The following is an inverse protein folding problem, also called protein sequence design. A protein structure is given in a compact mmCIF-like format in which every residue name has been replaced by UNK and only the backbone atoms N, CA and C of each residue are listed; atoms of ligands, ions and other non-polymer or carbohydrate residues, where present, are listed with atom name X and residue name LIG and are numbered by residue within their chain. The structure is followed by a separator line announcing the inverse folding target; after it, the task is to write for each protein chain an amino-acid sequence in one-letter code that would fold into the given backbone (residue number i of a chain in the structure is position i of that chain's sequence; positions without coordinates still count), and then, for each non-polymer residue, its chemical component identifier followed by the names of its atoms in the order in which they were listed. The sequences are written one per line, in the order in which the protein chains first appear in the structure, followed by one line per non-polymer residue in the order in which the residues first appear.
data_IF_586598034448
#
_entry.id   IF_586598034448
#
_cell.length_a   1.000
_cell.length_b   1.000
_cell.length_c   1.000
_cell.angle_alpha   90.00
_cell.angle_beta   90.00
_cell.angle_gamma   90.00
#
_symmetry.space_group_name_H-M   'P 1'
#
loop_
_entity.id
_entity.type
_entity.pdbx_description
1 polymer ?
#
# COMPACT_ATOMS: atom_id res chain seq x y z
N UNK A 1 20.22 11.19 2.48
CA UNK A 1 18.94 10.81 1.96
C UNK A 1 19.40 9.97 0.89
N UNK A 2 19.85 10.37 0.10
CA UNK A 2 20.55 9.05 -0.84
C UNK A 2 21.25 7.92 -0.26
N UNK A 3 21.79 7.91 0.70
CA UNK A 3 22.62 6.80 1.04
C UNK A 3 21.30 6.04 1.57
N UNK A 4 20.95 6.96 2.79
CA UNK A 4 19.51 6.08 2.93
C UNK A 4 18.47 5.02 2.17
N UNK A 5 18.06 6.21 1.19
CA UNK A 5 17.02 5.20 -0.28
C UNK A 5 18.43 4.40 -0.64
N UNK A 6 19.21 4.24 -1.18
CA UNK A 6 19.91 3.57 -1.57
C UNK A 6 20.17 1.87 -0.66
N UNK A 7 20.29 2.39 0.55
CA UNK A 7 20.72 1.43 1.59
C UNK A 7 18.93 0.84 1.79
N UNK A 8 17.44 1.35 1.72
CA UNK A 8 16.45 0.77 1.67
C UNK A 8 16.24 -0.42 0.53
N UNK A 9 16.69 0.47 -0.62
CA UNK A 9 16.39 -0.80 -1.61
C UNK A 9 17.34 -2.03 -1.94
N UNK A 10 18.34 -1.97 -1.06
CA UNK A 10 19.46 -2.94 -0.54
C UNK A 10 18.76 -4.03 0.53
N UNK A 11 17.79 -3.30 1.55
CA UNK A 11 17.56 -4.62 2.43
C UNK A 11 16.04 -4.97 2.17
N UNK A 12 15.22 -3.66 1.11
CA UNK A 12 14.03 -4.89 0.22
C UNK A 12 14.62 -5.58 -0.63
N UNK A 13 15.97 -5.57 -1.21
CA UNK A 13 16.17 -6.85 -1.80
C UNK A 13 16.91 -8.40 -0.93
N UNK A 14 16.87 -7.59 -0.52
CA UNK A 14 17.71 -8.59 0.53
C UNK A 14 16.77 -9.71 1.35
N UNK A 15 15.58 -9.26 1.49
CA UNK A 15 14.01 -9.32 2.41
C UNK A 15 13.41 -10.31 0.43
N UNK A 16 13.77 -11.10 0.20
CA UNK A 16 12.98 -11.82 -1.12
C UNK A 16 11.74 -12.67 -0.70
N UNK A 17 12.01 -13.56 0.17
CA UNK A 17 10.82 -13.82 1.39
C UNK A 17 9.33 -12.71 1.83
N UNK A 18 10.27 -11.74 2.33
CA UNK A 18 8.94 -10.77 2.56
C UNK A 18 8.12 -10.27 1.41
N UNK A 19 9.17 -9.80 0.19
CA UNK A 19 8.37 -9.63 -0.37
C UNK A 19 6.92 -10.44 -1.15
N UNK A 20 7.57 -11.51 -1.40
CA UNK A 20 6.55 -12.81 -2.15
C UNK A 20 5.91 -12.84 -1.10
N UNK A 21 5.78 -13.38 0.22
CA UNK A 21 5.23 -13.31 1.45
C UNK A 21 3.84 -12.24 1.21
N UNK A 22 4.22 -10.66 1.07
CA UNK A 22 3.14 -9.60 1.52
C UNK A 22 2.15 -9.75 -0.54
N UNK A 23 3.44 -10.21 -1.44
CA UNK A 23 2.79 -10.20 -2.87
C UNK A 23 1.07 -11.46 -3.10
N UNK A 24 1.67 -12.90 -2.21
CA UNK A 24 0.97 -13.96 -2.05
C UNK A 24 -0.36 -13.18 -1.36
N UNK A 25 0.03 -13.02 0.05
CA UNK A 25 -0.97 -12.33 0.82
C UNK A 25 -2.03 -11.15 0.23
N UNK A 26 -1.24 -10.21 -0.86
CA UNK A 26 -2.03 -9.78 -1.70
C UNK A 26 -2.99 -9.91 -2.52
N UNK A 27 -2.75 -11.47 -3.35
CA UNK A 27 -3.63 -12.00 -4.19
C UNK A 27 -4.63 -13.17 -3.90
N UNK A 28 -4.15 -13.58 -2.43
CA UNK A 28 -5.23 -14.35 -1.58
C UNK A 28 -6.14 -13.30 -0.87
N UNK A 29 -5.96 -11.71 -0.81
CA UNK A 29 -6.86 -11.01 -0.84
C UNK A 29 -7.54 -10.70 -1.57
N UNK A 30 -7.11 -10.79 -2.78
CA UNK A 30 -8.16 -9.76 -4.40
C UNK A 30 -8.36 -11.46 -5.06
N UNK A 31 -8.03 -12.20 -4.82
CA UNK A 31 -8.71 -13.67 -5.60
C UNK A 31 -10.29 -14.06 -5.54
N UNK A 32 -10.84 -13.95 -4.21
CA UNK A 32 -12.52 -14.21 -4.54
C UNK A 32 -13.11 -13.28 -5.16
N UNK A 33 -12.75 -11.41 -5.40
CA UNK A 33 -13.26 -10.76 -5.79
C UNK A 33 -12.91 -10.81 -7.15
N UNK A 34 -11.89 -11.59 -8.06
CA UNK A 34 -11.41 -11.70 -9.18
C UNK A 34 -12.42 -12.93 -9.59
N UNK A 35 -12.86 -13.96 -8.75
CA UNK A 35 -13.53 -15.28 -9.07
C UNK A 35 -14.76 -14.84 -9.21
N UNK A 36 -15.58 -13.88 -8.44
CA UNK A 36 -16.35 -13.34 -8.46
C UNK A 36 -16.78 -12.72 -9.85
N UNK A 37 -15.85 -11.50 -10.35
CA UNK A 37 -15.97 -10.93 -11.31
C UNK A 37 -15.97 -12.26 -12.79
N UNK A 38 -15.19 -13.04 -12.88
CA UNK A 38 -14.75 -14.16 -13.50
C UNK A 38 -16.68 -14.78 -14.10
N UNK A 39 -16.95 -15.39 -12.79
CA UNK A 39 -18.06 -15.88 -12.97
C UNK A 39 -19.25 -15.47 -13.56
N UNK A 40 -19.38 -13.99 -12.87
CA UNK A 40 -20.66 -12.72 -13.51
C UNK A 40 -19.79 -12.49 -14.97
N UNK A 41 -19.09 -12.48 -15.59
CA UNK A 41 -19.09 -12.45 -16.54
C UNK A 41 -18.97 -13.62 -17.96
N UNK A 42 -18.48 -14.69 -17.31
CA UNK A 42 -18.56 -16.20 -17.68
C UNK A 42 -20.15 -16.41 -18.02
N UNK A 43 -20.70 -16.17 -16.93
CA UNK A 43 -22.16 -16.69 -16.92
C UNK A 43 -23.82 -15.44 -18.10
N UNK A 44 -22.62 -14.33 -17.94
CA UNK A 44 -23.26 -13.57 -18.90
C UNK A 44 -22.70 -13.61 -19.78
N UNK A 45 -21.83 -13.79 -21.05
CA UNK A 45 -21.14 -13.77 -22.59
C UNK A 45 -21.44 -15.42 -22.66
N UNK A 46 -21.59 -16.41 -22.18
CA UNK A 46 -21.79 -17.67 -22.32
C UNK A 46 -21.52 -18.60 -23.83
N UNK A 47 -21.72 -19.22 -24.51
CA UNK A 47 -21.15 -19.66 -25.52
C UNK A 47 -21.44 -19.20 -27.08
N UNK A 48 -21.70 -17.77 -26.31
CA UNK A 48 -22.47 -16.64 -27.45
C UNK A 48 -21.63 -16.25 -28.94
N UNK A 49 -21.91 -15.27 -29.56
CA UNK A 49 -20.83 -15.00 -30.97
C UNK A 49 -20.36 -13.89 -30.01
N UNK A 50 -21.09 -12.82 -29.38
CA UNK A 50 -20.67 -11.86 -28.51
C UNK A 50 -18.97 -12.36 -27.44
N UNK A 51 -19.13 -13.48 -27.02
CA UNK A 51 -18.26 -14.08 -26.46
C UNK A 51 -16.67 -13.90 -27.41
N UNK A 52 -16.86 -14.11 -28.64
CA UNK A 52 -15.68 -14.00 -29.80
C UNK A 52 -15.59 -12.51 -30.10
N UNK A 53 -16.40 -11.53 -30.13
CA UNK A 53 -16.01 -9.68 -29.94
C UNK A 53 -15.64 -9.49 -28.90
N UNK A 54 -15.87 -10.29 -27.49
CA UNK A 54 -15.26 -9.19 -26.42
C UNK A 54 -13.89 -9.94 -26.22
N UNK A 55 -13.53 -11.36 -26.66
CA UNK A 55 -12.46 -11.62 -26.80
C UNK A 55 -11.39 -10.80 -27.87
N UNK A 56 -12.10 -10.47 -28.68
CA UNK A 56 -10.83 -9.50 -29.80
C UNK A 56 -10.89 -8.21 -29.42
N UNK A 57 -11.79 -7.38 -28.40
CA UNK A 57 -11.72 -6.06 -27.80
C UNK A 57 -12.75 -5.83 -27.08
N UNK A 58 -12.74 -4.69 -27.00
CA UNK A 58 -13.85 -4.36 -26.10
C UNK A 58 -15.32 -3.77 -26.88
N UNK A 59 -16.49 -4.56 -26.15
CA UNK A 59 -17.63 -3.98 -26.78
C UNK A 59 -18.56 -3.48 -25.94
N UNK A 60 -18.75 -2.44 -26.36
CA UNK A 60 -19.06 -1.24 -25.45
C UNK A 60 -21.01 -1.40 -25.62
N UNK A 61 -21.55 -1.99 -26.60
CA UNK A 61 -22.80 -2.73 -26.39
C UNK A 61 -23.54 -3.59 -25.02
N UNK A 62 -22.56 -4.78 -24.93
CA UNK A 62 -21.98 -5.98 -24.46
C UNK A 62 -22.11 -5.49 -22.94
N UNK A 63 -20.99 -4.73 -22.66
CA UNK A 63 -20.65 -3.79 -21.39
C UNK A 63 -22.07 -2.95 -20.89
N UNK A 64 -22.50 -2.60 -21.75
CA UNK A 64 -23.97 -1.59 -21.16
C UNK A 64 -24.81 -2.42 -21.01
N UNK A 65 -25.32 -3.25 -21.58
CA UNK A 65 -26.20 -4.71 -20.92
C UNK A 65 -25.70 -5.18 -19.74
N UNK A 66 -24.74 -6.02 -19.37
CA UNK A 66 -24.09 -6.30 -18.43
C UNK A 66 -23.93 -5.25 -17.20
N UNK A 67 -23.86 -4.24 -17.14
CA UNK A 67 -23.63 -3.14 -16.62
C UNK A 67 -24.94 -2.81 -16.05
N UNK A 68 -26.01 -2.97 -16.65
CA UNK A 68 -27.72 -2.58 -16.15
C UNK A 68 -27.99 -4.32 -15.45
N UNK A 69 -27.29 -5.05 -15.05
CA UNK A 69 -27.83 -6.57 -14.11
C UNK A 69 -26.51 -6.30 -13.24
N UNK A 70 -25.62 -5.86 -13.27
CA UNK A 70 -24.53 -6.08 -12.47
C UNK A 70 -24.73 -5.81 -10.98
N UNK A 71 -24.25 -6.64 -10.22
CA UNK A 71 -24.04 -6.42 -8.62
C UNK A 71 -22.88 -5.70 -8.40
N UNK A 72 -22.48 -5.16 -7.16
CA UNK A 72 -21.57 -4.33 -5.97
C UNK A 72 -20.38 -4.63 -7.12
N UNK A 73 -20.04 -6.25 -7.01
CA UNK A 73 -19.00 -6.51 -7.94
C UNK A 73 -18.65 -6.45 -9.24
N UNK A 74 -19.25 -6.57 -9.90
CA UNK A 74 -19.65 -6.60 -11.53
C UNK A 74 -19.43 -5.12 -11.96
N UNK A 75 -19.96 -4.56 -11.27
CA UNK A 75 -20.06 -3.11 -11.80
C UNK A 75 -19.04 -1.84 -11.19
N UNK A 76 -17.95 -3.03 -11.14
CA UNK A 76 -16.31 -2.32 -11.02
C UNK A 76 -15.54 -2.72 -12.39
N UNK A 77 -16.48 -3.74 -13.36
CA UNK A 77 -15.77 -4.12 -14.67
C UNK A 77 -15.92 -2.94 -15.31
N UNK A 78 -15.14 -1.97 -16.31
CA UNK A 78 -15.30 -1.35 -16.99
C UNK A 78 -13.88 -0.75 -17.47
N UNK A 79 -14.07 -0.28 -18.80
CA UNK A 79 -12.76 0.19 -19.53
C UNK A 79 -11.79 0.48 -19.06
N UNK A 80 -11.71 1.41 -17.76
CA UNK A 80 -10.65 1.62 -16.55
C UNK A 80 -10.12 0.65 -16.51
N UNK A 81 -10.39 -0.73 -16.25
CA UNK A 81 -10.13 -1.53 -15.37
C UNK A 81 -9.00 -2.07 -16.09
N UNK A 82 -9.05 -2.03 -17.31
CA UNK A 82 -7.61 -2.91 -17.92
C UNK A 82 -6.31 -1.78 -18.12
N UNK A 83 -5.31 -2.00 -17.76
CA UNK A 83 -4.06 -1.72 -17.73
C UNK A 83 -4.17 -0.39 -16.73
N UNK A 84 -3.00 0.12 -17.25
CA UNK A 84 -2.40 2.21 -16.30
C UNK A 84 -3.92 2.57 -16.09
N UNK A 85 -4.90 2.59 -16.89
CA UNK A 85 -6.46 3.06 -16.82
C UNK A 85 -6.94 3.37 -15.13
N UNK A 86 -6.93 1.74 -14.53
CA UNK A 86 -7.06 0.87 -12.99
C UNK A 86 -5.98 2.05 -12.22
N UNK A 87 -5.49 2.25 -12.37
CA UNK A 87 -4.33 2.68 -11.39
C UNK A 87 -4.64 4.23 -11.21
N UNK A 88 -5.30 5.04 -12.23
CA UNK A 88 -5.00 6.75 -12.52
C UNK A 88 -6.66 6.38 -11.66
N UNK A 89 -7.50 5.51 -12.26
CA UNK A 89 -9.04 5.68 -11.80
C UNK A 89 -9.21 5.12 -10.50
N UNK A 90 -8.54 4.47 -9.81
CA UNK A 90 -8.54 3.84 -7.96
C UNK A 90 -7.79 5.21 -7.66
N UNK A 91 -7.01 6.25 -7.85
CA UNK A 91 -6.38 7.38 -7.46
C UNK A 91 -7.64 8.12 -7.84
N UNK A 92 -7.92 8.61 -8.89
CA UNK A 92 -9.41 9.76 -9.16
C UNK A 92 -10.85 9.29 -7.81
N UNK A 93 -10.64 8.36 -7.74
CA UNK A 93 -12.25 8.09 -7.07
C UNK A 93 -11.68 8.07 -5.11
N UNK A 94 -10.61 8.04 -4.93
CA UNK A 94 -9.91 8.23 -3.73
C UNK A 94 -10.06 9.58 -3.11
N UNK A 95 -9.37 10.33 -4.42
CA UNK A 95 -9.28 11.94 -4.54
C UNK A 95 -10.69 12.47 -4.37
N UNK A 96 -11.71 12.28 -4.95
CA UNK A 96 -13.41 12.27 -4.97
C UNK A 96 -14.18 11.76 -4.04
N UNK A 97 -13.30 10.98 -3.08
CA UNK A 97 -13.69 10.73 -1.96
C UNK A 97 -15.11 9.67 -1.99
N UNK A 98 -14.85 8.72 -3.32
CA UNK A 98 -15.62 7.59 -3.74
C UNK A 98 -15.08 6.10 -3.16
N UNK A 99 -15.88 5.82 -2.10
CA UNK A 99 -15.82 4.41 -1.69
C UNK A 99 -15.61 3.08 -2.42
N UNK A 100 -14.72 2.27 -3.08
CA UNK A 100 -15.10 1.07 -3.07
C UNK A 100 -16.17 -0.09 -2.89
N UNK A 101 -17.28 0.02 -3.36
CA UNK A 101 -18.33 -0.30 -2.54
C UNK A 101 -18.46 -1.73 -2.39
N UNK A 102 -17.82 -2.37 -3.95
CA UNK A 102 -17.05 -3.63 -4.07
C UNK A 102 -16.47 -4.24 -3.28
N UNK A 103 -15.28 -3.11 -3.07
CA UNK A 103 -13.88 -3.74 -2.31
C UNK A 103 -14.03 -3.17 -0.74
N UNK A 104 -14.58 -3.24 0.16
CA UNK A 104 -14.74 -2.46 1.03
C UNK A 104 -14.07 -3.82 2.46
N UNK A 105 -15.11 -4.72 1.85
CA UNK A 105 -14.72 -6.54 3.12
C UNK A 105 -12.87 -7.17 2.55
N UNK A 106 -12.43 -7.02 1.00
CA UNK A 106 -11.54 -7.15 0.85
C UNK A 106 -10.10 -6.41 1.41
N UNK A 107 -10.75 -4.80 1.62
CA UNK A 107 -10.04 -3.86 1.82
C UNK A 107 -9.69 -3.76 3.56
N UNK A 108 -10.58 -4.28 3.77
CA UNK A 108 -10.76 -4.64 5.58
C UNK A 108 -10.02 -5.64 5.94
N UNK A 109 -9.97 -6.79 5.52
CA UNK A 109 -9.04 -7.91 5.62
C UNK A 109 -7.30 -7.51 4.80
N UNK A 110 -7.33 -7.04 4.12
CA UNK A 110 -6.06 -6.63 3.52
C UNK A 110 -5.36 -5.42 4.78
N UNK A 111 -6.16 -4.66 5.15
CA UNK A 111 -6.14 -3.78 6.54
C UNK A 111 -5.63 -4.24 7.54
N UNK A 112 -6.10 -5.17 7.63
CA UNK A 112 -6.03 -6.26 9.51
C UNK A 112 -4.99 -7.14 9.26
N UNK A 113 -4.16 -7.53 7.72
CA UNK A 113 -3.91 -8.25 7.64
C UNK A 113 -2.23 -7.78 7.60
N UNK A 114 -2.52 -5.95 6.91
CA UNK A 114 -1.45 -5.52 7.45
C UNK A 114 -1.07 -5.12 8.62
N UNK A 115 -1.54 -4.52 9.28
CA UNK A 115 -1.37 -3.79 10.64
C UNK A 115 -0.77 -5.25 11.38
N UNK A 116 -1.38 -6.55 11.26
CA UNK A 116 -0.58 -7.61 11.70
C UNK A 116 1.54 -8.31 11.60
N UNK A 117 0.83 -7.93 9.64
CA UNK A 117 2.37 -7.87 9.36
C UNK A 117 3.45 -7.27 9.17
N UNK A 118 3.12 -5.99 9.49
CA UNK A 118 4.25 -4.56 9.57
C UNK A 118 4.76 -4.90 10.38
N UNK A 119 4.35 -5.10 11.82
CA UNK A 119 5.41 -5.33 12.77
C UNK A 119 6.94 -6.04 12.34
N UNK A 120 6.75 -7.44 11.80
CA UNK A 120 7.44 -8.39 11.51
C UNK A 120 8.30 -7.89 10.73
N UNK A 121 7.61 -7.31 9.10
CA UNK A 121 8.23 -6.73 8.29
C UNK A 121 9.42 -5.37 8.80
N UNK A 122 8.68 -4.55 9.44
CA UNK A 122 9.69 -3.93 9.94
C UNK A 122 10.83 -4.11 10.63
N UNK A 123 10.57 -4.50 11.89
CA UNK A 123 11.56 -5.44 12.58
C UNK A 123 12.95 -6.20 11.45
N UNK A 124 12.28 -6.92 10.72
CA UNK A 124 13.03 -7.52 9.32
C UNK A 124 14.00 -7.03 8.72
N UNK A 125 13.53 -5.63 8.74
CA UNK A 125 13.89 -4.59 7.66
C UNK A 125 14.93 -3.67 8.68
N UNK A 126 14.72 -3.43 10.12
CA UNK A 126 15.46 -2.91 10.79
C UNK A 126 16.81 -3.39 11.13
N UNK A 127 17.16 -5.45 11.43
CA UNK A 127 17.94 -5.87 11.92
C UNK A 127 18.89 -6.15 10.78
N UNK A 128 18.38 -6.24 9.38
CA UNK A 128 19.50 -6.47 8.70
C UNK A 128 20.05 -7.23 8.27
N UNK A 129 19.19 -8.56 9.04
CA UNK A 129 19.47 -10.17 8.83
C UNK A 129 18.74 -11.37 8.47
N UNK A 130 18.81 -12.29 8.10
CA UNK A 130 18.59 -13.68 8.66
C UNK A 130 17.64 -13.77 9.47
N UNK A 131 16.66 -13.69 9.72
CA UNK A 131 14.76 -14.19 10.80
C UNK A 131 14.32 -15.54 10.61
N UNK A 132 14.21 -16.38 11.41
CA UNK A 132 13.38 -17.38 10.87
C UNK A 132 11.91 -16.95 11.20
N UNK A 133 11.07 -18.32 10.54
CA UNK A 133 9.56 -17.44 10.72
C UNK A 133 9.10 -17.14 12.35
N UNK A 134 9.45 -18.37 12.78
CA UNK A 134 8.81 -17.97 14.05
C UNK A 134 9.09 -16.69 14.65
N UNK A 135 10.49 -16.17 14.75
CA UNK A 135 11.16 -14.92 14.93
C UNK A 135 9.56 -13.71 14.49
N UNK A 136 9.75 -13.98 12.93
CA UNK A 136 9.25 -12.93 12.38
C UNK A 136 7.34 -12.88 12.71
N UNK A 137 6.99 -14.01 12.69
CA UNK A 137 5.43 -14.19 13.66
C UNK A 137 5.93 -13.38 14.90
N UNK A 138 6.13 -14.07 16.03
CA UNK A 138 6.46 -12.59 17.12
C UNK A 138 6.79 -12.04 17.05
N UNK A 139 7.11 -11.09 16.16
CA UNK A 139 7.69 -9.28 15.94
C UNK A 139 6.06 -9.25 15.22
N UNK A 140 5.32 -9.83 14.44
CA UNK A 140 4.05 -9.79 13.95
C UNK A 140 3.19 -9.22 15.32
N UNK A 141 3.11 -10.17 16.14
CA UNK A 141 2.24 -10.64 17.38
C UNK A 141 2.65 -9.44 18.49
N UNK A 142 3.89 -9.17 18.82
CA UNK A 142 4.27 -7.99 19.67
C UNK A 142 3.92 -6.56 19.39
N UNK A 143 3.51 -6.62 18.39
CA UNK A 143 3.72 -4.75 17.66
C UNK A 143 1.88 -4.68 17.67
N UNK A 144 1.29 -5.91 17.06
CA UNK A 144 -0.40 -5.83 16.65
C UNK A 144 -0.79 -4.82 17.65
N UNK A 145 -1.25 -4.92 19.06
CA UNK A 145 -2.03 -3.97 19.63
C UNK A 145 -1.13 -2.63 19.69
N UNK A 146 -0.20 -2.43 19.34
CA UNK A 146 0.07 -1.23 19.26
C UNK A 146 0.08 -0.66 17.73
N UNK A 147 0.22 -1.47 17.02
CA UNK A 147 -0.62 -0.60 15.59
C UNK A 147 -2.57 -1.41 15.37
N UNK A 148 -3.19 -2.13 16.10
CA UNK A 148 -4.59 -1.45 16.18
C UNK A 148 -4.79 0.19 16.55
N UNK A 149 -3.95 0.78 17.90
CA UNK A 149 -4.05 1.81 18.27
C UNK A 149 -3.52 2.90 17.56
N UNK A 150 -2.68 2.35 16.72
CA UNK A 150 -2.49 3.67 15.80
C UNK A 150 -3.06 3.61 14.70
N UNK A 151 -3.33 2.41 14.61
CA UNK A 151 -4.65 2.60 13.13
C UNK A 151 -6.18 3.78 13.48
N UNK A 152 -6.64 3.35 15.00
CA UNK A 152 -7.85 4.17 15.63
C UNK A 152 -7.22 5.37 15.46
N UNK A 153 -6.15 5.82 15.83
CA UNK A 153 -5.54 7.07 15.87
C UNK A 153 -5.30 7.61 14.05
N UNK A 154 -4.87 6.54 13.66
CA UNK A 154 -5.35 6.96 11.98
C UNK A 154 -6.37 6.96 11.43
N UNK A 155 -7.45 6.06 11.70
CA UNK A 155 -8.73 6.13 11.52
C UNK A 155 -9.56 8.20 11.85
N UNK A 156 -8.91 8.02 12.73
CA UNK A 156 -9.72 9.65 12.83
C UNK A 156 -9.18 10.71 12.14
N UNK A 157 -7.48 10.47 11.79
CA UNK A 157 -6.74 11.26 11.04
C UNK A 157 -7.81 11.56 9.73
N UNK A 158 -7.63 10.30 9.47
CA UNK A 158 -8.31 9.93 7.75
C UNK A 158 -9.39 10.54 7.73
N UNK A 159 -10.53 10.01 8.89
CA UNK A 159 -12.04 10.73 9.46
C UNK A 159 -11.75 12.15 9.00
N UNK A 160 -10.95 12.73 9.45
CA UNK A 160 -11.36 14.30 9.47
C UNK A 160 -11.00 14.44 8.13
N UNK A 161 -10.08 14.03 7.67
CA UNK A 161 -9.27 14.86 5.98
C UNK A 161 -10.66 14.38 5.07
N UNK A 162 -11.15 13.44 4.95
CA UNK A 162 -12.13 12.91 4.78
C UNK A 162 -13.58 13.45 4.53
N UNK A 163 -14.07 13.32 5.85
CA UNK A 163 -15.38 13.84 6.23
C UNK A 163 -15.46 15.46 5.90
N UNK A 164 -14.50 16.00 6.60
CA UNK A 164 -14.38 17.49 7.20
C UNK A 164 -13.68 18.66 5.91
N UNK A 165 -12.53 18.46 6.07
CA UNK A 165 -11.14 18.76 5.03
C UNK A 165 -11.56 18.51 3.62
N UNK A 166 -11.62 17.38 3.14
CA UNK A 166 -12.15 17.56 1.71
C UNK A 166 -13.96 18.01 0.87
N UNK A 167 -14.58 17.65 2.20
CA UNK A 167 -15.80 18.64 1.62
C UNK A 167 -15.44 19.73 1.77
N UNK A 168 -15.09 20.85 2.76
CA UNK A 168 -14.93 22.51 3.06
C UNK A 168 -14.27 22.57 1.63
N UNK A 169 -12.83 22.10 1.05
CA UNK A 169 -12.15 22.06 0.19
C UNK A 169 -12.96 22.36 -1.53
N UNK A 170 -12.88 21.10 -1.79
CA UNK A 170 -14.21 20.67 -3.00
C UNK A 170 -15.76 21.61 -2.66
N UNK A 171 -15.89 21.87 -1.97
CA UNK A 171 -17.35 22.46 -1.60
C UNK A 171 -17.11 24.05 -1.88
N UNK A 172 -16.92 24.49 -0.48
CA UNK A 172 -17.06 26.10 -0.10
C UNK A 172 -15.69 27.11 -0.69
N UNK A 173 -14.50 26.18 -0.54
CA UNK A 173 -12.95 26.82 -1.60
C UNK A 173 -13.37 26.48 -2.84
N UNK A 174 -13.33 25.28 -3.53
CA UNK A 174 -13.38 25.22 -5.08
C UNK A 174 -14.56 26.51 -5.53
N UNK A 175 -15.55 26.47 -5.01
CA UNK A 175 -16.91 27.62 -5.38
C UNK A 175 -16.21 28.95 -5.40
N UNK A 176 -15.90 29.17 -4.06
CA UNK A 176 -15.55 30.73 -4.18
C UNK A 176 -14.20 30.79 -4.96
N UNK A 177 -13.29 29.85 -5.67
CA UNK A 177 -12.40 30.18 -6.66
C UNK A 177 -12.78 30.49 -8.24
N UNK A 178 -13.20 29.03 -8.33
CA UNK A 178 -14.37 29.27 -9.57
C UNK A 178 -15.52 29.82 -9.99
N UNK A 179 -16.00 30.35 -9.25
CA UNK A 179 -17.44 31.03 -9.28
C UNK A 179 -17.54 32.11 -10.38
N UNK A 180 -16.27 32.84 -10.58
CA UNK A 180 -16.18 34.27 -11.29
C UNK A 180 -15.38 33.23 -12.51
N UNK A 181 -15.11 32.12 -12.77
CA UNK A 181 -14.33 31.49 -14.07
C UNK A 181 -15.40 31.46 -14.90
N UNK A 182 -15.00 32.00 -16.38
CA UNK A 182 -15.61 32.12 -17.51
C UNK A 182 -15.28 30.91 -18.65
N UNK A 183 -13.80 30.86 -18.18
CA UNK A 183 -13.55 29.77 -19.02
C UNK A 183 -13.19 28.77 -18.31
N UNK A 184 -13.33 27.07 -19.00
CA UNK A 184 -12.88 25.93 -19.20
C UNK A 184 -11.87 25.42 -18.40
N UNK A 185 -10.76 26.03 -18.83
CA UNK A 185 -9.43 26.13 -18.48
C UNK A 185 -9.17 26.40 -16.88
N UNK A 186 -9.78 27.63 -16.56
CA UNK A 186 -9.96 27.64 -14.98
C UNK A 186 -10.17 27.05 -14.11
N UNK A 187 -11.49 25.96 -14.39
CA UNK A 187 -11.57 25.32 -13.50
C UNK A 187 -10.76 23.90 -13.33
N UNK A 188 -10.71 23.45 -14.34
CA UNK A 188 -9.80 22.73 -14.85
C UNK A 188 -8.46 23.04 -14.02
N UNK A 189 -7.82 23.71 -13.85
CA UNK A 189 -6.48 24.47 -12.98
C UNK A 189 -6.68 24.61 -11.92
N UNK A 190 -7.80 25.07 -11.31
CA UNK A 190 -8.43 25.41 -9.72
C UNK A 190 -8.67 23.81 -8.80
N UNK A 191 -9.58 23.08 -9.95
CA UNK A 191 -9.91 21.63 -9.41
C UNK A 191 -8.49 20.43 -9.57
N UNK A 192 -7.58 20.74 -10.08
CA UNK A 192 -6.19 19.80 -10.16
C UNK A 192 -5.33 21.00 -9.33
N UNK A 193 -4.87 22.09 -8.67
CA UNK A 193 -4.77 22.46 -7.90
C UNK A 193 -4.97 22.40 -6.37
N UNK A 194 -6.46 22.10 -5.64
CA UNK A 194 -6.86 21.53 -4.93
C UNK A 194 -6.62 19.84 -4.42
N UNK A 195 -6.57 19.54 -5.59
CA UNK A 195 -6.47 17.92 -5.29
C UNK A 195 -5.22 17.58 -5.19
N UNK A 196 -3.81 18.36 -5.48
CA UNK A 196 -2.73 18.81 -5.37
C UNK A 196 -2.94 19.25 -3.87
N UNK A 197 -3.15 19.85 -3.22
CA UNK A 197 -3.25 20.43 -1.79
C UNK A 197 -3.77 19.28 -0.85
N UNK A 198 -4.74 18.25 -1.46
CA UNK A 198 -5.56 17.41 -0.28
C UNK A 198 -5.01 16.13 -0.81
N UNK A 199 -3.87 15.59 -1.74
CA UNK A 199 -3.20 14.96 -1.68
C UNK A 199 -1.88 15.00 -1.21
N UNK A 200 -1.45 16.37 -1.09
CA UNK A 200 -0.22 16.42 0.05
C UNK A 200 -0.52 16.53 1.53
N UNK A 201 -2.04 16.94 2.01
CA UNK A 201 -2.23 16.81 3.24
C UNK A 201 -2.65 14.95 3.57
N UNK A 202 -2.80 14.23 2.30
CA UNK A 202 -2.91 12.73 2.95
C UNK A 202 -1.08 12.00 2.59
N UNK A 203 -0.62 12.94 1.85
CA UNK A 203 0.93 12.47 1.76
C UNK A 203 1.68 12.38 3.16
N UNK A 204 1.51 13.92 3.78
CA UNK A 204 1.80 14.15 4.81
C UNK A 204 1.25 13.34 6.44
N UNK A 205 0.04 12.99 6.22
CA UNK A 205 -0.83 12.15 7.09
C UNK A 205 -0.14 10.43 7.01
N UNK A 206 0.11 10.22 6.10
CA UNK A 206 0.48 8.62 5.66
C UNK A 206 2.39 8.74 6.15
N UNK A 207 2.61 9.92 5.74
CA UNK A 207 4.16 9.98 6.13
C UNK A 207 4.69 10.01 7.94
N UNK A 208 3.29 10.65 8.28
CA UNK A 208 3.48 10.68 9.68
C UNK A 208 3.26 9.37 10.71
N UNK A 209 2.18 8.42 10.04
CA UNK A 209 2.11 7.23 10.30
C UNK A 209 3.23 6.19 10.50
N UNK A 210 3.75 6.35 9.07
CA UNK A 210 4.97 5.44 8.41
C UNK A 210 6.10 5.64 9.66
N UNK A 211 5.92 6.79 9.85
CA UNK A 211 7.49 7.12 10.86
C UNK A 211 7.10 6.85 12.12
N UNK A 212 5.64 6.57 12.31
CA UNK A 212 5.18 6.50 13.87
C UNK A 212 5.54 4.85 14.08
N UNK A 213 4.93 4.06 13.13
CA UNK A 213 5.35 2.88 12.92
C UNK A 213 6.83 2.51 13.13
N UNK A 214 7.58 2.94 12.12
CA UNK A 214 9.18 2.24 11.89
C UNK A 214 10.16 3.10 13.47
N UNK A 215 9.75 4.02 14.51
CA UNK A 215 9.88 4.43 15.87
C UNK A 215 9.37 3.59 16.84
N UNK A 216 7.79 2.97 16.67
CA UNK A 216 7.57 2.37 17.36
C UNK A 216 8.06 0.71 17.48
N UNK A 217 8.63 0.44 16.37
CA UNK A 217 9.22 -1.25 16.70
C UNK A 217 10.97 -0.84 16.59
N UNK A 218 11.71 0.13 16.01
CA UNK A 218 12.90 0.51 16.26
C UNK A 218 13.44 0.72 17.68
N UNK A 219 12.41 1.88 18.24
CA UNK A 219 12.51 1.83 19.58
C UNK A 219 11.89 1.49 21.12
N UNK A 220 11.19 0.32 20.32
CA UNK A 220 9.92 -0.62 21.26
C UNK A 220 9.07 0.59 22.07
N UNK A 221 8.52 1.20 21.54
CA UNK A 221 7.77 2.30 22.21
C UNK A 221 6.35 1.43 22.29
N UNK A 222 6.29 1.56 23.61
CA UNK A 222 4.13 1.25 24.25
C UNK A 222 3.29 2.53 23.82
N UNK A 223 3.59 3.46 23.89
CA UNK A 223 2.89 4.44 23.59
C UNK A 223 2.99 4.98 22.38
N UNK A 224 1.41 5.24 21.61
CA UNK A 224 1.60 5.56 20.53
C UNK A 224 1.17 6.76 20.20
N UNK A 225 0.77 7.46 20.93
CA UNK A 225 0.72 8.93 21.24
C UNK A 225 1.78 9.41 21.68
N UNK A 226 2.98 9.05 22.34
CA UNK A 226 3.86 9.24 22.62
C UNK A 226 4.87 9.20 21.35
N UNK A 227 4.76 8.04 20.83
CA UNK A 227 5.32 7.26 19.65
C UNK A 227 5.42 8.54 18.18
N UNK A 228 3.75 9.01 18.59
CA UNK A 228 3.12 10.00 17.19
C UNK A 228 4.12 11.85 17.08
N UNK A 229 3.78 11.98 18.58
CA UNK A 229 4.55 13.52 19.26
C UNK A 229 5.91 13.52 18.83
N UNK A 230 6.80 12.11 19.29
CA UNK A 230 7.95 12.48 19.28
C UNK A 230 8.37 12.35 17.32
N UNK A 231 7.29 11.37 16.30
CA UNK A 231 7.60 11.45 14.94
C UNK A 231 7.34 12.89 14.44
N UNK A 232 5.85 13.77 14.91
CA UNK A 232 6.43 15.03 14.48
C UNK A 232 7.45 15.80 14.88
N UNK A 233 7.69 15.92 15.83
CA UNK A 233 9.15 16.63 16.34
C UNK A 233 10.35 16.26 15.85
N UNK A 234 10.25 15.07 15.12
CA UNK A 234 11.33 14.57 14.88
C UNK A 234 11.39 14.98 12.68
N UNK A 235 10.17 14.85 12.56
CA UNK A 235 10.01 15.26 10.71
C UNK A 235 10.04 17.01 10.54
N UNK A 236 9.85 17.69 11.94
CA UNK A 236 9.66 19.25 11.89
C UNK A 236 11.48 19.57 12.63
N UNK A 237 12.43 19.29 12.56
CA UNK A 237 13.74 19.01 12.72
C UNK A 237 14.31 18.97 11.56
N UNK A 238 14.03 17.68 10.85
CA UNK A 238 14.54 17.70 9.47
C UNK A 238 13.46 17.05 8.48
N UNK A 239 12.99 18.54 7.92
CA UNK A 239 12.17 18.46 6.70
C UNK A 239 12.51 17.99 5.09
N UNK A 240 13.80 18.65 5.09
CA UNK A 240 14.44 18.29 3.77
C UNK A 240 14.38 16.61 3.68
N UNK A 241 15.24 16.84 4.68
CA UNK A 241 15.60 15.28 4.63
C UNK A 241 14.47 13.99 4.37
N UNK A 242 13.50 14.32 4.89
CA UNK A 242 12.17 13.57 5.19
C UNK A 242 11.28 13.73 3.83
N UNK A 243 11.24 14.78 3.44
CA UNK A 243 10.66 15.47 2.20
C UNK A 243 11.37 14.53 0.69
N UNK A 244 12.89 14.76 1.20
CA UNK A 244 13.55 14.69 0.00
C UNK A 244 13.60 13.12 -0.16
N UNK A 245 13.56 12.14 0.90
CA UNK A 245 13.06 11.02 0.90
C UNK A 245 12.08 10.09 0.63
N UNK A 246 11.11 11.00 1.12
CA UNK A 246 9.75 11.08 0.54
C UNK A 246 9.38 10.98 -0.95
N UNK A 247 10.14 12.11 -1.89
CA UNK A 247 9.99 12.48 -3.11
C UNK A 247 11.02 11.41 -3.96
N UNK A 248 12.18 10.73 -3.56
CA UNK A 248 12.75 9.35 -4.22
C UNK A 248 12.31 8.70 -3.87
N UNK A 249 11.31 8.02 -3.23
CA UNK A 249 10.53 6.61 -2.87
C UNK A 249 9.41 6.93 -3.97
N UNK A 250 8.53 8.32 -3.71
CA UNK A 250 7.57 8.51 -4.72
C UNK A 250 7.67 8.22 -6.08
N UNK A 251 9.37 8.72 -6.66
CA UNK A 251 9.92 8.82 -7.88
C UNK A 251 10.47 6.95 -8.28
N UNK A 252 10.71 6.45 -7.12
CA UNK A 252 10.72 4.77 -7.44
C UNK A 252 9.11 4.63 -7.96
N UNK A 253 8.22 4.66 -7.41
CA UNK A 253 6.92 4.55 -7.47
C UNK A 253 6.22 4.93 -8.54
N UNK A 254 6.38 5.84 -8.97
CA UNK A 254 6.16 6.36 -10.44
C UNK A 254 7.05 5.63 -11.84
N UNK A 255 8.24 5.47 -11.63
CA UNK A 255 9.02 4.48 -12.62
C UNK A 255 8.40 2.96 -12.72
N UNK A 256 7.55 2.49 -11.67
CA UNK A 256 7.10 1.15 -11.12
C UNK A 256 5.91 1.66 -12.19
N UNK A 257 4.94 2.66 -12.36
CA UNK A 257 3.76 3.14 -12.83
C UNK A 257 4.48 3.22 -13.87
N UNK A 258 4.91 4.29 -14.47
CA UNK A 258 5.73 4.07 -16.01
C UNK A 258 5.86 2.86 -16.54
N UNK A 259 6.70 2.35 -16.31
CA UNK A 259 7.64 0.91 -16.75
C UNK A 259 5.68 -0.03 -16.98
N UNK A 260 5.28 -0.14 -16.17
CA UNK A 260 3.63 -0.46 -16.28
C UNK A 260 3.08 0.07 -17.42
N UNK A 261 2.74 1.09 -17.57
CA UNK A 261 1.97 1.42 -18.80
C UNK A 261 2.76 1.20 -19.81
N UNK A 262 4.03 1.32 -19.87
CA UNK A 262 4.94 0.96 -21.20
C UNK A 262 4.61 -0.72 -21.55
N UNK A 263 4.27 -1.17 -20.81
CA UNK A 263 3.91 -2.84 -21.19
C UNK A 263 2.60 -3.33 -20.72
N UNK A 264 1.33 -2.52 -20.47
CA UNK A 264 0.01 -2.82 -19.97
C UNK A 264 -0.56 -3.52 -20.81
N UNK A 265 -0.92 -5.29 -21.05
CA UNK A 265 -1.48 -5.69 -21.52
C UNK A 265 -2.91 -4.89 -22.56
N UNK A 266 -2.88 -4.91 -23.48
CA UNK A 266 -4.52 -4.49 -24.12
C UNK A 266 -5.72 -5.60 -24.14
N UNK A 267 -6.73 -4.82 -24.05
CA UNK A 267 -8.29 -6.02 -24.09
C UNK A 267 -8.29 -7.11 -25.29
N UNK A 268 -7.59 -7.13 -25.99
CA UNK A 268 -7.24 -8.17 -27.37
C UNK A 268 -6.33 -9.15 -27.43
N UNK A 269 -6.33 -9.40 -25.94
CA UNK A 269 -5.16 -10.83 -25.38
C UNK A 269 -5.85 -11.78 -25.79
N UNK A 270 -5.72 -12.78 -26.77
CA UNK A 270 -6.07 -14.22 -26.98
C UNK A 270 -5.24 -15.48 -26.60
N UNK A 271 -6.07 -16.40 -26.05
CA UNK A 271 -4.81 -17.67 -26.37
C UNK A 271 -4.03 -17.51 -25.00
N UNK A 272 -2.45 -18.00 -25.36
CA UNK A 272 -1.52 -18.15 -24.91
C UNK A 272 -1.01 -16.66 -24.81
N UNK A 273 -1.36 -15.35 -25.11
CA UNK A 273 -1.07 -14.10 -24.53
C UNK A 273 -1.87 -13.37 -23.39
N UNK A 274 -2.99 -14.24 -22.67
CA UNK A 274 -3.66 -14.10 -22.17
C UNK A 274 -2.15 -14.23 -20.60
N UNK A 275 -1.75 -15.20 -20.70
CA UNK A 275 -0.66 -15.51 -19.36
C UNK A 275 0.37 -14.82 -19.48
N UNK A 276 0.78 -14.22 -20.47
CA UNK A 276 1.61 -12.73 -20.74
C UNK A 276 0.91 -11.54 -19.63
N UNK A 277 -0.11 -11.60 -20.62
CA UNK A 277 -0.33 -10.41 -19.94
C UNK A 277 -0.80 -10.17 -18.27
N UNK A 278 -1.56 -11.95 -18.16
CA UNK A 278 -1.44 -12.32 -16.38
C UNK A 278 -0.36 -11.69 -16.06
N UNK A 279 0.90 -12.07 -16.51
CA UNK A 279 2.66 -12.26 -15.63
C UNK A 279 2.97 -10.78 -15.42
N UNK A 280 2.53 -10.04 -16.43
CA UNK A 280 2.98 -8.53 -16.30
C UNK A 280 2.64 -8.03 -15.41
N UNK A 281 0.99 -8.38 -15.15
CA UNK A 281 0.10 -7.75 -14.09
C UNK A 281 0.55 -8.13 -12.82
N UNK A 282 1.00 -9.55 -12.59
CA UNK A 282 1.60 -9.94 -11.17
C UNK A 282 3.15 -9.47 -10.68
N UNK A 283 4.24 -9.30 -12.19
CA UNK A 283 5.12 -8.68 -11.76
C UNK A 283 4.90 -7.17 -11.23
N UNK A 284 3.80 -6.31 -12.05
CA UNK A 284 3.80 -4.97 -11.64
C UNK A 284 3.40 -5.21 -10.24
N UNK A 285 2.22 -5.89 -9.73
CA UNK A 285 2.01 -5.94 -8.34
C UNK A 285 3.05 -6.21 -7.63
N UNK A 286 4.12 -7.26 -7.28
CA UNK A 286 5.32 -7.89 -7.37
C UNK A 286 6.49 -5.67 -7.01
N UNK A 287 6.10 -5.42 -7.88
CA UNK A 287 7.08 -4.14 -7.87
C UNK A 287 6.71 -3.26 -7.05
N UNK A 288 5.27 -2.86 -7.14
CA UNK A 288 4.48 -2.18 -5.91
C UNK A 288 4.84 -3.03 -4.49
N UNK A 289 5.10 -4.11 -4.29
CA UNK A 289 5.36 -4.44 -3.17
C UNK A 289 6.33 -4.34 -2.90
N UNK A 290 7.43 -4.42 -3.71
CA UNK A 290 8.66 -4.12 -3.19
C UNK A 290 8.96 -2.49 -2.71
N UNK A 291 8.66 -1.82 -4.01
CA UNK A 291 8.76 -0.44 -4.04
C UNK A 291 8.49 0.32 -2.06
N UNK A 292 7.02 -0.58 -1.67
CA UNK A 292 6.36 -0.24 -0.53
C UNK A 292 7.55 -0.37 0.51
N UNK A 293 8.35 -1.57 0.63
CA UNK A 293 9.10 -2.34 1.39
C UNK A 293 10.34 -1.85 1.55
N UNK A 294 10.77 -0.99 0.36
CA UNK A 294 12.17 0.02 0.16
C UNK A 294 11.86 1.10 0.65
N UNK A 295 10.78 2.16 0.63
CA UNK A 295 9.75 3.11 1.43
C UNK A 295 9.80 3.00 3.10
N UNK A 296 9.82 1.68 3.02
CA UNK A 296 9.88 1.48 4.61
C UNK A 296 11.16 1.11 5.07
N UNK A 297 12.27 0.34 4.28
CA UNK A 297 13.30 0.14 4.70
C UNK A 297 14.42 1.48 4.52
N UNK A 298 14.22 2.41 3.55
CA UNK A 298 14.55 3.69 3.40
C UNK A 298 14.59 4.41 4.49
N UNK A 299 13.01 4.56 4.97
CA UNK A 299 12.38 5.04 6.19
C UNK A 299 13.18 4.86 7.68
N UNK A 300 13.51 3.71 7.63
CA UNK A 300 14.50 2.68 8.94
C UNK A 300 15.68 3.25 8.94
N UNK A 301 16.82 2.94 7.60
CA UNK A 301 17.49 3.67 7.38
C UNK A 301 18.24 5.22 7.48
N UNK A 302 17.06 6.26 7.32
CA UNK A 302 17.26 7.49 7.37
C UNK A 302 16.90 7.64 9.34
N UNK A 303 15.98 6.70 9.69
CA UNK A 303 15.68 7.38 10.75
C UNK A 303 16.84 6.78 11.92
N UNK A 304 17.56 5.20 11.64
CA UNK A 304 18.36 4.88 12.40
C UNK A 304 20.15 5.91 12.22
N UNK A 305 20.13 6.14 11.04
CA UNK A 305 21.42 7.33 10.48
C UNK A 305 21.39 8.84 11.74
N UNK A 306 20.24 9.05 12.27
CA UNK A 306 19.97 10.60 12.74
C UNK A 306 19.53 10.11 14.11
N UNK A 307 19.80 9.71 14.53
CA UNK A 307 19.57 8.69 16.10
C UNK A 307 20.11 8.04 16.80
N UNK A 308 20.98 7.67 16.08
CA UNK A 308 22.27 6.48 16.38
C UNK A 308 23.23 6.97 17.82
N UNK A 309 22.71 7.65 18.35
CA UNK A 309 23.50 7.84 19.36
C UNK A 309 22.93 6.55 20.80
N UNK A 310 21.97 5.94 20.37
CA UNK A 310 21.19 5.13 20.73
C UNK A 310 21.36 3.51 20.73
N UNK A 311 22.20 2.98 20.43
CA UNK A 311 22.29 1.49 20.07
C UNK A 311 20.81 0.86 19.35
N UNK A 312 20.68 0.22 18.14
CA UNK A 312 19.41 -0.39 18.01
C UNK A 312 18.86 -1.29 18.89
N UNK A 313 18.23 -0.98 20.17
CA UNK A 313 17.31 -1.55 20.88
C UNK A 313 16.23 -2.25 20.52
N UNK A 314 16.16 -3.21 20.03
CA UNK A 314 15.76 -4.73 19.07
C UNK A 314 15.56 -5.59 20.22
N UNK A 315 14.13 -5.82 20.81
CA UNK A 315 13.54 -6.68 21.84
C UNK A 315 14.71 -8.07 21.05
N UNK A 316 15.40 -8.57 22.41
CA UNK A 316 16.34 -10.13 22.31
C UNK A 316 15.05 -10.89 21.58
N UNK A 317 15.86 -11.47 20.64
CA UNK A 317 15.01 -12.94 20.13
C UNK A 317 14.40 -13.74 21.23
N UNK A 318 13.03 -14.38 21.23
CA UNK A 318 12.93 -15.08 21.52
C UNK A 318 13.29 -16.33 21.69
N UNK A 319 13.86 -16.42 22.79
CA UNK A 319 14.75 -18.04 23.07
C UNK A 319 13.70 -18.44 24.01
N UNK A 320 13.36 -19.87 23.41
CA UNK A 320 12.34 -21.01 23.67
C UNK A 320 13.20 -21.40 25.05
N UNK A 321 12.22 -21.51 25.89
CA UNK A 321 13.17 -22.69 27.35
C UNK A 321 13.86 -23.72 26.55
N UNK A 322 15.44 -23.91 26.87
CA UNK A 322 15.85 -24.88 26.52
C UNK A 322 15.03 -26.18 27.11
N UNK A 323 14.84 -27.37 26.40
CA UNK A 323 13.69 -28.53 26.72
C UNK A 323 14.29 -29.13 28.37
N UNK A 324 13.09 -29.59 28.98
CA UNK A 324 13.71 -29.73 30.46
C UNK A 324 14.70 -31.06 30.50
N UNK A 325 14.78 -31.41 29.22
CA UNK A 325 15.86 -33.13 28.93
C UNK A 325 17.36 -32.41 28.32
N UNK A 326 17.32 -31.09 27.94
CA UNK A 326 18.53 -30.15 27.76
C UNK A 326 19.49 -30.13 29.37
N UNK A 327 18.26 -29.69 30.44
CA UNK A 327 19.24 -29.29 31.42
C UNK A 327 19.33 -30.12 32.50
N UNK A 328 18.78 -31.08 32.02
CA UNK A 328 19.06 -32.61 32.85
C UNK A 328 20.59 -33.33 32.55
N UNK A 329 21.01 -32.64 31.61
CA UNK A 329 22.14 -33.42 31.12
C UNK A 329 22.95 -32.04 31.84
N UNK A 330 23.74 -31.90 32.59
CA UNK A 330 24.57 -31.34 33.39
C UNK A 330 25.89 -31.13 32.36
N UNK A 331 26.69 -30.24 32.59
CA UNK A 331 27.82 -30.36 31.69
C UNK A 331 28.68 -31.46 32.09
N UNK A 332 29.53 -31.83 31.07
CA UNK A 332 30.52 -32.89 30.52
C UNK A 332 31.81 -32.59 31.85
N UNK A 333 31.54 -33.44 32.58
CA UNK A 333 33.35 -33.83 34.15
C UNK A 333 33.96 -33.16 33.14
N UNK A 334 34.83 -32.40 33.57
CA UNK A 334 36.06 -32.16 32.91
C UNK A 334 37.28 -32.93 34.23
#
# INVERSE_FOLDING_TARGET
MISAFLDGLRRAAAAPLVVVGIWAATLATALPLALMLFLGIAGDLGPSVTSAAVAEGWDEMWWTEFRGDANAVEGTFGPWVIGFAAALFNLSNLLDGVPPQAATLPAIVWFLAWIFLAGGVIDRLARQRPIGSAAFFSACGGFVGRFVRLGLIAAVAYGVLFLWFRPWLFGDVYESLARDATVERTWAVTRFGLYVIFGAALAAADLVFDYTRVRAVVEDRRSMIGALLATLRFMRRHPAGVAGLWLLNGLLLALVYAAYALVAPGAGASGGAVWGAFAVGQLYIAARVFARLAAYASQISYFQSRLAHATYVASPEPRWPDSPSAEALGPPAT
#
